data_IF_559356532044
#
_entry.id   IF_559356532044
#
_cell.length_a   1.000
_cell.length_b   1.000
_cell.length_c   1.000
_cell.angle_alpha   90.00
_cell.angle_beta   90.00
_cell.angle_gamma   90.00
#
_symmetry.space_group_name_H-M   'P 1'
#
loop_
_entity.id
_entity.type
_entity.pdbx_description
1 polymer ?
#
# COMPACT_ATOMS: atom_id res chain seq x y z
N UNK A 1 -49.97 65.08 32.47
CA UNK A 1 -49.46 65.35 30.99
C UNK A 1 -47.87 65.64 30.60
N UNK A 2 -47.08 64.55 30.78
CA UNK A 2 -45.25 64.10 30.87
C UNK A 2 -44.89 63.49 29.64
N UNK A 3 -43.99 64.90 28.82
CA UNK A 3 -43.56 63.92 27.37
C UNK A 3 -42.59 63.46 28.04
N UNK A 4 -42.58 62.13 27.02
CA UNK A 4 -41.45 60.94 26.57
C UNK A 4 -40.41 61.47 26.23
N UNK A 5 -39.28 61.77 26.63
CA UNK A 5 -37.90 62.16 25.63
C UNK A 5 -37.38 61.01 25.20
N UNK A 6 -36.92 60.61 23.78
CA UNK A 6 -36.67 59.77 23.02
C UNK A 6 -34.84 59.83 23.12
N UNK A 7 -33.79 59.08 23.42
CA UNK A 7 -32.56 59.32 23.63
C UNK A 7 -31.92 59.55 22.37
N UNK A 8 -30.90 59.72 21.43
CA UNK A 8 -30.18 59.85 20.06
C UNK A 8 -29.56 58.61 20.20
N UNK A 9 -30.35 57.52 18.80
CA UNK A 9 -29.09 56.91 18.40
C UNK A 9 -27.43 56.61 18.76
N UNK A 10 -26.74 56.19 19.11
CA UNK A 10 -24.88 56.28 18.53
C UNK A 10 -24.65 55.27 17.38
N UNK A 11 -23.92 56.13 16.80
CA UNK A 11 -23.61 55.48 15.57
C UNK A 11 -22.24 54.67 15.82
N UNK A 12 -22.41 53.55 15.70
CA UNK A 12 -21.79 52.43 16.27
C UNK A 12 -20.95 52.22 14.53
N UNK A 13 -19.39 52.86 14.66
CA UNK A 13 -18.27 52.82 14.04
C UNK A 13 -17.68 52.03 13.71
N UNK A 14 -18.50 51.08 12.40
CA UNK A 14 -18.17 49.54 12.57
C UNK A 14 -16.44 49.29 11.70
N UNK A 15 -15.75 49.93 12.16
CA UNK A 15 -14.13 49.36 11.94
C UNK A 15 -14.09 48.08 11.15
N UNK A 16 -14.25 47.86 9.90
CA UNK A 16 -14.13 46.61 9.10
C UNK A 16 -13.08 45.79 9.03
N UNK A 17 -11.99 45.14 9.98
CA UNK A 17 -10.57 44.79 10.07
C UNK A 17 -10.42 44.17 8.70
N UNK A 18 -10.09 44.72 7.87
CA UNK A 18 -9.86 43.69 6.63
C UNK A 18 -8.40 42.52 7.03
N UNK A 19 -9.28 41.44 7.60
CA UNK A 19 -7.90 39.94 7.71
C UNK A 19 -7.41 39.56 5.87
N UNK A 20 -6.14 40.36 6.29
CA UNK A 20 -5.35 39.81 4.68
C UNK A 20 -5.41 38.04 4.79
N UNK A 21 -5.47 37.67 3.66
CA UNK A 21 -5.29 36.18 3.40
C UNK A 21 -4.44 36.13 3.35
N UNK A 22 -3.63 35.49 3.92
CA UNK A 22 -2.49 34.98 3.78
C UNK A 22 -1.93 34.07 2.86
N UNK A 23 -1.19 33.92 2.23
CA UNK A 23 -0.85 33.51 0.95
C UNK A 23 -1.13 31.55 0.98
N UNK A 24 -2.00 31.00 0.02
CA UNK A 24 -2.35 29.75 0.35
C UNK A 24 -1.07 29.38 -0.33
N UNK A 25 -0.36 28.42 0.23
CA UNK A 25 0.40 27.68 -0.59
C UNK A 25 -0.71 27.29 -1.28
N UNK A 26 -0.29 27.13 -2.63
CA UNK A 26 -0.97 26.31 -4.08
C UNK A 26 0.05 25.01 -3.31
N UNK A 27 -0.32 24.03 -2.62
CA UNK A 27 -0.26 23.10 -2.33
C UNK A 27 -0.50 21.87 -3.73
N UNK A 28 0.62 22.09 -4.69
CA UNK A 28 -0.31 21.31 -6.43
C UNK A 28 -0.66 19.67 -5.56
N UNK A 29 -1.69 19.49 -6.47
CA UNK A 29 -2.36 18.36 -6.04
C UNK A 29 -1.28 17.12 -6.85
N UNK A 30 0.03 16.99 -6.13
CA UNK A 30 0.41 15.63 -6.17
C UNK A 30 -0.24 14.58 -6.22
N UNK A 31 0.02 13.60 -7.78
CA UNK A 31 -0.71 12.41 -7.79
C UNK A 31 -0.08 11.44 -6.63
N UNK A 32 -1.04 10.71 -5.88
CA UNK A 32 -0.54 9.84 -4.76
C UNK A 32 0.60 8.71 -5.33
N UNK A 33 1.66 8.52 -4.54
CA UNK A 33 2.39 7.60 -5.34
C UNK A 33 1.90 6.37 -5.68
N UNK A 34 2.07 5.56 -6.62
CA UNK A 34 1.48 4.14 -7.27
C UNK A 34 2.24 3.04 -5.97
N UNK A 35 0.70 2.41 -5.90
CA UNK A 35 1.09 1.01 -4.63
C UNK A 35 2.61 -0.25 -5.57
N UNK A 36 3.52 0.06 -4.50
CA UNK A 36 4.76 -1.02 -4.54
C UNK A 36 4.26 -2.04 -4.77
N UNK A 37 3.20 -2.83 -4.54
CA UNK A 37 2.77 -4.40 -4.69
C UNK A 37 1.13 -4.35 -4.92
N UNK A 38 0.84 -5.07 -5.78
CA UNK A 38 -0.21 -5.32 -6.29
C UNK A 38 -1.08 -6.64 -6.60
N UNK A 39 -1.97 -7.34 -6.66
CA UNK A 39 -2.08 -8.67 -6.78
C UNK A 39 -3.39 -9.06 -7.73
N UNK A 40 -2.87 -10.07 -8.76
CA UNK A 40 -4.01 -10.36 -9.97
C UNK A 40 -5.22 -10.90 -9.17
N UNK A 41 -6.25 -11.22 -10.39
CA UNK A 41 -7.41 -11.04 -9.51
C UNK A 41 -7.79 -12.99 -9.77
N UNK A 42 -7.19 -13.41 -9.94
CA UNK A 42 -6.53 -14.92 -9.74
C UNK A 42 -6.01 -15.21 -8.49
N UNK A 43 -4.83 -14.51 -8.06
CA UNK A 43 -4.33 -14.50 -7.25
C UNK A 43 -5.05 -14.31 -5.57
N UNK A 44 -6.04 -13.15 -6.23
CA UNK A 44 -7.14 -12.70 -4.90
C UNK A 44 -8.10 -13.32 -4.53
N UNK A 45 -8.28 -13.99 -5.38
CA UNK A 45 -9.55 -15.61 -5.47
C UNK A 45 -9.16 -16.70 -4.52
N UNK A 46 -7.85 -16.83 -4.62
CA UNK A 46 -7.06 -17.73 -3.81
C UNK A 46 -6.46 -17.31 -2.38
N UNK A 47 -6.03 -16.23 -2.57
CA UNK A 47 -6.19 -15.59 -0.98
C UNK A 47 -7.31 -15.48 -0.44
N UNK A 48 -8.43 -15.22 -0.75
CA UNK A 48 -9.43 -15.04 0.09
C UNK A 48 -10.28 -16.35 0.33
N UNK A 49 -9.74 -17.46 -0.50
CA UNK A 49 -10.51 -18.94 -0.06
C UNK A 49 -9.63 -19.31 0.66
N UNK A 50 -7.86 -18.70 1.29
CA UNK A 50 -6.81 -19.45 1.83
C UNK A 50 -7.62 -18.71 3.40
N UNK A 51 -7.43 -17.04 3.35
CA UNK A 51 -7.75 -16.39 4.64
C UNK A 51 -9.74 -16.88 5.26
N UNK A 52 -10.11 -17.41 4.05
CA UNK A 52 -11.70 -18.25 4.54
C UNK A 52 -11.58 -19.50 5.62
N UNK A 53 -10.61 -20.15 5.05
CA UNK A 53 -9.96 -21.23 6.04
C UNK A 53 -8.87 -20.87 6.91
N UNK A 54 -8.56 -19.59 6.98
CA UNK A 54 -7.16 -19.99 7.57
C UNK A 54 -6.92 -18.82 8.40
N UNK A 55 -7.58 -17.82 8.32
CA UNK A 55 -7.84 -16.68 8.84
C UNK A 55 -6.48 -15.74 8.38
N UNK A 56 -6.30 -14.51 9.31
CA UNK A 56 -5.03 -13.66 8.93
C UNK A 56 -4.32 -14.24 8.19
N UNK A 57 -3.44 -13.34 6.77
CA UNK A 57 -2.60 -14.12 6.48
C UNK A 57 -1.44 -12.66 6.12
N UNK A 58 -0.35 -13.22 5.94
CA UNK A 58 1.06 -12.51 5.33
C UNK A 58 1.71 -13.22 4.21
N UNK A 59 1.79 -11.89 3.25
CA UNK A 59 3.02 -12.69 2.52
C UNK A 59 4.43 -11.81 3.57
N UNK A 60 5.25 -13.00 2.79
CA UNK A 60 6.73 -12.75 2.53
C UNK A 60 7.60 -13.22 1.45
N UNK A 61 8.31 -12.00 0.42
CA UNK A 61 8.83 -12.24 -1.14
C UNK A 61 10.27 -12.57 -0.30
N UNK A 62 10.32 -13.92 -0.52
CA UNK A 62 11.96 -14.53 -0.27
C UNK A 62 12.55 -14.16 -1.29
N UNK A 63 13.95 -13.79 -0.69
CA UNK A 63 15.38 -13.16 -1.68
C UNK A 63 15.85 -14.84 -2.61
N UNK A 64 15.82 -13.99 -3.85
CA UNK A 64 16.41 -15.34 -4.73
C UNK A 64 16.76 -14.10 -6.00
N UNK A 65 17.87 -14.25 -6.98
CA UNK A 65 17.93 -14.25 -8.16
C UNK A 65 17.53 -14.84 -9.37
N UNK A 66 16.65 -15.95 -8.61
CA UNK A 66 16.26 -16.78 -10.01
C UNK A 66 15.19 -16.96 -10.28
N UNK A 67 14.22 -17.27 -10.57
CA UNK A 67 12.33 -18.23 -11.03
C UNK A 67 11.86 -18.42 -10.35
N UNK A 68 12.92 -18.66 -9.03
CA UNK A 68 12.17 -19.31 -7.63
C UNK A 68 12.16 -18.13 -6.50
N UNK A 69 12.01 -17.00 -7.02
CA UNK A 69 11.41 -16.11 -5.88
C UNK A 69 9.69 -15.96 -5.82
N UNK A 70 9.50 -16.69 -5.14
CA UNK A 70 8.29 -16.71 -5.25
C UNK A 70 7.50 -16.07 -3.72
N UNK A 71 6.42 -15.13 -3.71
CA UNK A 71 5.63 -14.77 -2.47
C UNK A 71 5.73 -15.82 -1.82
N UNK A 72 6.17 -16.30 -0.06
CA UNK A 72 5.35 -17.03 0.32
C UNK A 72 4.25 -16.57 1.00
N UNK A 73 3.26 -17.16 0.92
CA UNK A 73 1.88 -17.03 2.08
C UNK A 73 1.77 -17.46 3.48
N UNK A 74 2.06 -17.06 4.48
CA UNK A 74 2.00 -17.81 5.76
C UNK A 74 1.13 -17.23 7.03
N UNK A 75 0.28 -18.52 7.72
CA UNK A 75 -0.31 -17.42 8.68
C UNK A 75 0.28 -16.49 9.31
N UNK A 76 -0.53 -15.31 9.63
CA UNK A 76 0.16 -13.77 10.66
C UNK A 76 0.63 -14.36 12.04
N UNK A 77 1.48 -13.48 11.80
CA UNK A 77 2.14 -14.29 13.31
C UNK A 77 2.98 -15.55 13.19
N UNK A 78 3.40 -16.45 12.30
CA UNK A 78 4.01 -17.53 12.16
C UNK A 78 4.93 -17.20 11.50
N UNK A 79 5.33 -16.81 10.48
CA UNK A 79 6.72 -15.94 10.15
C UNK A 79 7.12 -14.51 10.84
N UNK A 80 8.02 -14.61 11.13
CA UNK A 80 9.09 -13.44 12.25
C UNK A 80 9.02 -12.36 11.38
N UNK A 81 8.29 -11.26 11.25
CA UNK A 81 9.15 -9.96 10.14
C UNK A 81 10.66 -9.45 10.97
N UNK A 82 11.55 -9.78 10.38
CA UNK A 82 12.40 -8.75 10.54
C UNK A 82 13.12 -7.41 10.47
N UNK A 83 13.44 -6.42 11.86
CA UNK A 83 13.39 -5.33 11.86
C UNK A 83 13.74 -3.87 10.72
N UNK A 84 14.49 -5.08 9.68
CA UNK A 84 14.71 -4.42 8.35
C UNK A 84 13.74 -4.83 7.20
N UNK A 85 12.69 -5.58 7.45
CA UNK A 85 12.09 -5.68 6.48
C UNK A 85 11.12 -4.54 6.11
N UNK A 86 11.06 -4.91 4.65
CA UNK A 86 10.02 -3.33 4.69
C UNK A 86 8.52 -3.82 4.12
N UNK A 87 7.81 -3.37 4.25
CA UNK A 87 6.10 -3.53 3.86
C UNK A 87 6.34 -2.52 2.61
N UNK A 88 5.74 -3.42 1.62
CA UNK A 88 5.46 -3.45 0.55
C UNK A 88 4.40 -2.60 0.46
N UNK A 89 3.48 -2.78 1.18
CA UNK A 89 2.03 -2.51 0.77
C UNK A 89 0.77 -3.96 1.44
N UNK A 90 -0.63 -3.22 1.76
CA UNK A 90 -1.62 -4.06 1.96
C UNK A 90 -2.49 -4.50 0.64
N UNK A 91 -2.35 -5.89 0.46
CA UNK A 91 -3.33 -6.58 -0.16
C UNK A 91 -4.18 -7.45 0.33
N UNK A 92 -5.70 -7.24 -0.08
CA UNK A 92 -6.82 -8.11 0.27
C UNK A 92 -6.50 -7.62 1.53
N UNK A 93 -6.25 -7.10 2.60
CA UNK A 93 -6.18 -6.84 3.84
C UNK A 93 -4.94 -7.83 4.53
N UNK A 94 -3.63 -8.17 3.52
CA UNK A 94 -3.03 -9.18 3.75
C UNK A 94 -1.75 -8.33 3.83
N UNK A 95 -1.06 -8.35 4.72
CA UNK A 95 0.52 -7.76 4.31
C UNK A 95 1.69 -8.06 4.08
N UNK A 96 2.17 -7.47 2.84
CA UNK A 96 3.32 -7.86 1.73
C UNK A 96 4.77 -7.66 2.34
N UNK A 97 5.63 -8.50 2.95
CA UNK A 97 6.54 -7.56 3.31
C UNK A 97 8.23 -8.46 2.46
N UNK A 98 8.89 -7.82 2.40
CA UNK A 98 10.60 -8.23 1.87
C UNK A 98 11.62 -7.79 2.56
N UNK A 99 12.87 -8.47 2.32
CA UNK A 99 13.88 -8.55 2.97
C UNK A 99 14.64 -7.01 2.60
N UNK A 100 15.08 -6.14 3.66
CA UNK A 100 15.59 -4.50 3.58
C UNK A 100 17.24 -4.91 2.05
N UNK A 101 17.20 -6.12 1.99
CA UNK A 101 18.42 -6.06 0.82
C UNK A 101 17.37 -6.12 0.12
N UNK A 102 16.56 -6.93 -0.35
CA UNK A 102 16.10 -7.69 -1.64
C UNK A 102 15.11 -6.12 -1.82
N UNK A 103 14.50 -5.55 -0.78
CA UNK A 103 14.37 -3.73 -1.21
C UNK A 103 15.02 -3.17 -2.00
N UNK A 104 16.05 -3.12 -1.44
CA UNK A 104 17.14 -2.58 -2.36
C UNK A 104 17.52 -2.11 -3.72
N UNK A 105 17.39 -3.94 -3.78
CA UNK A 105 17.64 -4.24 -5.13
C UNK A 105 16.25 -4.15 -6.08
N UNK A 106 14.97 -4.21 -5.65
CA UNK A 106 13.51 -4.00 -6.78
C UNK A 106 13.48 -2.99 -6.31
N UNK A 107 13.39 -1.94 -5.60
CA UNK A 107 12.82 -0.66 -5.51
C UNK A 107 12.22 -0.32 -6.38
N UNK A 108 12.82 -0.27 -7.46
CA UNK A 108 12.25 0.43 -9.17
C UNK A 108 11.60 -0.27 -9.74
N UNK A 109 10.94 -1.48 -9.48
CA UNK A 109 10.30 -2.61 -10.05
C UNK A 109 8.89 -2.46 -8.78
N UNK A 110 7.13 -2.40 -9.25
CA UNK A 110 6.45 -2.87 -8.68
C UNK A 110 5.76 -4.39 -8.86
N UNK A 111 6.07 -4.56 -7.97
CA UNK A 111 5.66 -6.23 -7.29
C UNK A 111 4.02 -6.40 -7.56
N UNK A 112 4.22 -7.55 -8.96
CA UNK A 112 2.64 -8.07 -9.07
C UNK A 112 2.56 -9.34 -8.27
N UNK A 113 1.25 -9.66 -7.30
CA UNK A 113 1.22 -11.43 -6.97
C UNK A 113 0.69 -12.16 -7.60
N UNK A 114 0.81 -13.13 -8.40
CA UNK A 114 0.45 -13.71 -9.44
C UNK A 114 -0.05 -14.71 -8.73
N UNK A 115 -1.18 -15.81 -9.15
CA UNK A 115 -1.17 -17.36 -8.94
C UNK A 115 -0.99 -18.25 -10.48
N UNK A 116 -0.68 -19.01 -10.22
CA UNK A 116 -0.86 -20.39 -11.57
C UNK A 116 -1.08 -21.63 -11.08
N UNK A 117 -1.06 -22.26 -11.57
CA UNK A 117 -1.14 -24.39 -11.48
C UNK A 117 -0.21 -24.47 -11.21
N UNK A 118 0.13 -25.28 -10.39
CA UNK A 118 1.85 -25.66 -9.99
C UNK A 118 1.79 -26.37 -8.49
N UNK A 119 3.01 -26.52 -8.11
CA UNK A 119 3.31 -27.03 -7.09
C UNK A 119 4.40 -25.96 -6.37
N UNK A 120 3.75 -24.70 -4.92
CA UNK A 120 3.81 -23.88 -4.59
C UNK A 120 5.16 -24.05 -3.78
N UNK A 121 5.90 -23.48 -3.16
CA UNK A 121 6.68 -23.51 -1.91
C UNK A 121 6.34 -24.32 -1.00
N UNK A 122 7.13 -25.34 -0.31
CA UNK A 122 6.97 -26.53 0.65
C UNK A 122 5.99 -26.13 1.98
N UNK A 123 6.16 -24.86 2.52
CA UNK A 123 5.97 -23.86 3.44
C UNK A 123 4.75 -22.81 3.10
N UNK A 124 4.59 -22.56 2.11
CA UNK A 124 3.01 -21.76 1.67
C UNK A 124 1.99 -22.43 1.53
N UNK A 125 1.27 -21.54 1.92
CA UNK A 125 -0.44 -22.16 2.42
C UNK A 125 -0.78 -22.42 1.12
N UNK A 126 -1.28 -21.94 -0.20
CA UNK A 126 -1.23 -22.35 -1.51
C UNK A 126 -0.97 -23.59 -1.88
N UNK A 127 0.25 -24.45 -1.60
CA UNK A 127 0.63 -25.86 -1.77
C UNK A 127 -0.52 -26.65 -1.70
N UNK A 128 -1.06 -26.90 -0.59
CA UNK A 128 -2.39 -28.19 -1.14
C UNK A 128 -3.32 -27.65 -1.71
N UNK A 129 -3.77 -26.40 -2.37
CA UNK A 129 -4.35 -26.18 -3.21
C UNK A 129 -3.71 -26.56 -5.14
N UNK A 130 -2.77 -26.93 -5.10
CA UNK A 130 -2.57 -27.43 -6.62
C UNK A 130 -2.02 -26.38 -7.16
N UNK A 131 -2.15 -24.53 -6.41
CA UNK A 131 -1.34 -23.90 -6.98
C UNK A 131 -0.35 -23.22 -6.53
N UNK A 132 0.42 -21.97 -6.59
CA UNK A 132 1.45 -21.17 -6.36
C UNK A 132 1.49 -19.96 -6.81
N UNK A 133 1.38 -19.03 -5.55
CA UNK A 133 1.82 -17.35 -6.32
C UNK A 133 2.98 -17.42 -7.00
N UNK A 134 3.21 -16.54 -7.55
CA UNK A 134 4.51 -15.91 -8.26
C UNK A 134 4.61 -14.30 -8.41
N UNK A 135 5.75 -13.95 -8.21
CA UNK A 135 6.50 -12.64 -8.49
C UNK A 135 6.23 -12.16 -10.36
N UNK A 136 5.88 -11.28 -10.40
CA UNK A 136 5.61 -11.13 -11.51
C UNK A 136 6.41 -9.39 -11.30
N UNK A 137 7.49 -8.47 -11.98
CA UNK A 137 7.96 -6.90 -12.00
C UNK A 137 6.93 -6.42 -13.07
N UNK A 138 6.77 -4.90 -12.56
CA UNK A 138 7.11 -4.20 -13.70
C UNK A 138 7.58 -2.84 -13.64
N UNK A 139 8.48 -2.19 -14.12
CA UNK A 139 9.57 -1.16 -14.17
C UNK A 139 8.84 0.03 -13.83
N UNK A 140 9.05 0.71 -12.46
CA UNK A 140 7.98 2.17 -12.17
C UNK A 140 8.75 2.86 -13.28
N UNK A 141 8.20 3.95 -14.24
CA UNK A 141 8.80 4.91 -14.93
C UNK A 141 9.75 5.75 -14.17
N UNK A 142 10.02 6.90 -14.39
CA UNK A 142 10.65 7.97 -13.48
C UNK A 142 9.91 9.01 -13.04
N UNK A 143 8.97 9.14 -13.27
CA UNK A 143 7.50 10.33 -12.50
C UNK A 143 7.33 9.50 -11.45
N UNK A 144 7.26 8.09 -11.60
CA UNK A 144 6.48 7.08 -10.36
C UNK A 144 7.92 7.33 -9.30
N UNK A 145 8.84 6.98 -9.76
CA UNK A 145 10.00 6.64 -9.00
C UNK A 145 10.35 7.80 -7.86
N UNK A 146 9.92 9.81 -8.64
CA UNK A 146 10.08 10.61 -8.75
C UNK A 146 9.20 10.46 -7.35
N UNK A 147 7.46 10.49 -7.51
CA UNK A 147 6.79 9.89 -6.69
C UNK A 147 6.98 9.32 -5.35
N UNK A 148 7.36 8.12 -5.33
CA UNK A 148 7.69 7.47 -4.19
C UNK A 148 8.86 7.49 -3.22
N UNK A 149 10.26 8.31 -3.38
CA UNK A 149 10.94 8.69 -3.45
C UNK A 149 10.64 9.86 -1.96
N UNK A 150 9.34 10.51 -2.37
CA UNK A 150 8.50 11.11 -1.37
C UNK A 150 7.87 10.32 -0.18
N UNK A 151 7.54 9.20 -0.51
CA UNK A 151 6.75 8.47 0.22
C UNK A 151 7.44 6.77 0.70
N UNK A 152 8.90 7.07 1.44
CA UNK A 152 9.44 5.67 2.38
C UNK A 152 7.89 4.66 2.70
N UNK A 153 9.06 3.42 2.56
CA UNK A 153 7.65 2.19 2.66
C UNK A 153 8.08 2.15 4.35
N UNK A 154 6.80 1.95 5.31
CA UNK A 154 7.11 1.27 6.45
C UNK A 154 8.17 0.30 6.44
N UNK A 155 9.32 -0.08 8.05
CA UNK A 155 10.14 -1.19 8.19
C UNK A 155 9.31 -2.17 9.52
N UNK A 156 9.84 -3.36 9.18
CA UNK A 156 9.85 -3.97 10.67
C UNK A 156 9.31 -3.16 11.76
N UNK A 157 10.52 -2.75 11.96
CA UNK A 157 10.41 -1.70 13.59
C UNK A 157 9.15 -0.78 13.38
N UNK A 158 8.96 -0.09 12.41
CA UNK A 158 7.81 1.04 12.66
C UNK A 158 6.09 0.29 13.00
N UNK A 159 6.34 -0.95 12.72
CA UNK A 159 5.48 -1.63 12.31
C UNK A 159 5.07 -2.00 14.02
N UNK A 160 6.42 -2.49 14.30
CA UNK A 160 6.39 -3.11 15.53
C UNK A 160 5.91 -1.67 16.50
N UNK A 161 6.19 -0.65 16.24
CA UNK A 161 5.97 0.44 17.28
C UNK A 161 4.55 1.20 16.90
N UNK A 162 3.52 -0.01 16.44
CA UNK A 162 2.26 0.56 15.50
C UNK A 162 1.82 1.67 14.75
N UNK A 163 3.03 1.88 13.82
CA UNK A 163 2.57 2.58 12.97
C UNK A 163 1.76 1.67 11.97
N UNK A 164 0.94 2.27 11.14
CA UNK A 164 0.06 1.22 9.84
C UNK A 164 0.15 1.78 8.68
N UNK A 165 0.05 1.74 7.18
CA UNK A 165 0.40 2.34 6.44
C UNK A 165 -0.98 2.81 6.06
N UNK A 166 -1.42 4.27 5.00
CA UNK A 166 -2.52 4.39 5.16
C UNK A 166 -3.36 3.59 4.17
N UNK A 167 -4.98 3.59 4.31
CA UNK A 167 -5.59 2.74 3.40
C UNK A 167 -4.68 2.68 1.62
N UNK A 168 -4.93 2.15 1.14
CA UNK A 168 -4.59 1.97 -0.25
C UNK A 168 -5.46 3.17 -1.05
N UNK A 169 -4.86 4.18 -2.02
CA UNK A 169 -5.71 4.99 -2.61
C UNK A 169 -6.74 4.67 -3.93
N UNK A 170 -6.53 3.29 -3.81
CA UNK A 170 -7.46 2.85 -4.96
C UNK A 170 -7.31 1.12 -5.27
N UNK A 171 -8.26 0.41 -5.95
CA UNK A 171 -7.57 -1.23 -5.89
C UNK A 171 -6.28 -1.83 -5.93
N UNK A 172 -5.99 -2.44 -5.39
CA UNK A 172 -4.31 -3.16 -5.42
C UNK A 172 -4.87 -4.15 -6.40
N UNK A 173 -5.89 -4.79 -7.05
CA UNK A 173 -6.10 -5.88 -8.01
C UNK A 173 -5.38 -4.98 -9.69
N UNK A 174 -4.28 -5.63 -9.64
CA UNK A 174 -3.58 -5.34 -11.13
C UNK A 174 -4.09 -6.08 -12.42
N UNK A 175 -4.32 -5.87 -13.67
CA UNK A 175 -4.56 -6.35 -14.66
C UNK A 175 -2.84 -7.60 -14.77
N UNK A 176 -3.11 -9.09 -14.84
CA UNK A 176 -2.04 -9.46 -15.40
C UNK A 176 -1.22 -9.80 -15.85
N UNK A 177 -0.19 -9.41 -16.51
CA UNK A 177 0.13 -9.38 -17.72
C UNK A 177 -0.32 -11.00 -18.86
N UNK A 178 -0.67 -10.63 -19.95
CA UNK A 178 -0.88 -11.97 -20.93
C UNK A 178 -0.15 -12.82 -20.58
N UNK A 179 -0.05 -13.98 -20.18
CA UNK A 179 0.90 -15.30 -20.26
C UNK A 179 1.28 -15.64 -21.76
N UNK A 180 2.43 -15.32 -22.66
CA UNK A 180 2.06 -16.04 -23.80
C UNK A 180 2.08 -17.33 -23.61
N UNK A 181 1.26 -18.11 -24.74
CA UNK A 181 1.25 -18.95 -25.30
C UNK A 181 2.73 -20.22 -24.82
N UNK A 182 2.69 -20.80 -23.84
CA UNK A 182 3.67 -21.91 -23.71
C UNK A 182 3.66 -22.51 -25.27
N UNK A 183 4.69 -22.42 -25.69
CA UNK A 183 6.18 -23.17 -26.65
C UNK A 183 5.58 -25.25 -26.04
#
# INVERSE_FOLDING_TARGET
MTPHSFPPCRDTDTTATKRRAGPQTFQSRRKPPPPRVLITETAAQLLQKLRDRHGALMFHQSGGCCDGSSPMCYPDGEFIVGDRDVLLGIVEDTPVWISGPQFDAWKHTQLVIDAVPGRGGGFSMEAPEGMRFLSRGRAFTEAELESLDGDPPLRGTDYADGRRPPPPAGPMVGQGCPVPPGR
#
